data_IF_164734684169
#
_entry.id   IF_164734684169
#
_cell.length_a   1.000
_cell.length_b   1.000
_cell.length_c   1.000
_cell.angle_alpha   90.00
_cell.angle_beta   90.00
_cell.angle_gamma   90.00
#
_symmetry.space_group_name_H-M   'P 1'
#
loop_
_entity.id
_entity.type
_entity.pdbx_description
1 polymer ?
#
# COMPACT_ATOMS: atom_id res chain seq x y z
N UNK A 1 13.97 9.44 2.39
CA UNK A 1 13.59 8.27 0.83
C UNK A 1 12.40 7.84 0.98
N UNK A 2 11.52 7.99 0.48
CA UNK A 2 10.22 7.51 0.21
C UNK A 2 10.46 6.40 -0.47
N UNK A 3 10.78 5.63 -0.12
CA UNK A 3 11.27 4.12 -1.48
C UNK A 3 9.82 3.92 -2.22
N UNK A 4 9.47 3.59 -3.48
CA UNK A 4 8.29 3.44 -4.17
C UNK A 4 8.11 1.86 -3.79
N UNK A 5 7.42 1.73 -2.99
CA UNK A 5 7.33 0.28 -2.32
C UNK A 5 6.84 -0.60 -3.35
N UNK A 6 7.87 -0.91 -4.05
CA UNK A 6 7.30 -2.14 -5.35
C UNK A 6 6.27 -3.24 -4.72
N UNK A 7 4.99 -3.04 -5.19
CA UNK A 7 3.72 -4.22 -4.61
C UNK A 7 4.05 -5.36 -4.18
N UNK A 8 4.82 -5.67 -5.80
CA UNK A 8 4.91 -7.19 -6.83
C UNK A 8 6.36 -7.89 -5.53
N UNK A 9 7.10 -7.09 -4.97
CA UNK A 9 7.88 -7.37 -4.34
C UNK A 9 7.83 -7.55 -2.78
N UNK A 10 6.85 -6.46 -2.25
CA UNK A 10 5.80 -6.74 -1.06
C UNK A 10 4.93 -8.01 -1.17
N UNK A 11 4.29 -8.37 -1.73
CA UNK A 11 3.71 -9.65 -2.22
C UNK A 11 4.49 -10.58 -2.06
N UNK A 12 5.74 -10.57 -2.57
CA UNK A 12 6.52 -11.93 -2.64
C UNK A 12 7.01 -12.41 -0.83
N UNK A 13 7.69 -11.19 -0.60
CA UNK A 13 7.87 -10.92 0.95
C UNK A 13 7.05 -11.43 2.21
N UNK A 14 5.45 -11.16 1.87
CA UNK A 14 4.51 -11.61 2.56
C UNK A 14 4.69 -13.30 2.61
N UNK A 15 5.14 -14.10 2.03
CA UNK A 15 5.37 -15.65 1.95
C UNK A 15 6.64 -15.96 2.18
N UNK A 16 7.54 -15.35 3.03
CA UNK A 16 8.83 -15.25 3.50
C UNK A 16 8.41 -15.93 4.54
N UNK A 17 9.80 -16.80 4.69
CA UNK A 17 9.78 -18.21 6.06
C UNK A 17 10.08 -16.85 7.20
N UNK A 18 10.87 -15.64 7.08
CA UNK A 18 11.25 -14.76 8.17
C UNK A 18 9.65 -13.60 8.40
N UNK A 19 9.47 -14.55 9.25
CA UNK A 19 8.71 -13.80 10.26
C UNK A 19 8.42 -11.81 10.49
N UNK A 20 9.33 -11.48 10.55
CA UNK A 20 9.86 -10.13 10.28
C UNK A 20 9.75 -9.47 9.11
N UNK A 21 9.92 -10.09 8.14
CA UNK A 21 9.70 -9.80 6.54
C UNK A 21 8.22 -9.94 6.21
N UNK A 22 7.98 -11.10 6.57
CA UNK A 22 5.90 -10.58 6.30
C UNK A 22 5.62 -9.98 6.98
N UNK A 23 6.07 -9.70 8.20
CA UNK A 23 5.07 -8.69 9.15
C UNK A 23 5.38 -7.36 8.11
N UNK A 24 6.93 -7.06 8.08
CA UNK A 24 6.98 -5.86 7.53
C UNK A 24 6.54 -5.77 6.03
N UNK A 25 5.74 -6.87 5.28
CA UNK A 25 5.44 -6.44 4.34
C UNK A 25 4.16 -6.59 4.08
N UNK A 26 3.51 -7.42 4.82
CA UNK A 26 2.07 -6.73 5.75
C UNK A 26 1.43 -5.46 5.94
N UNK A 27 2.41 -4.66 6.49
CA UNK A 27 2.59 -3.30 6.97
C UNK A 27 2.32 -2.18 5.56
N UNK A 28 3.56 -2.40 5.26
CA UNK A 28 3.29 -2.04 3.14
C UNK A 28 2.55 -2.14 3.05
N UNK A 29 1.60 -3.40 2.40
CA UNK A 29 0.69 -3.66 1.66
C UNK A 29 -0.83 -3.11 2.51
N UNK A 30 -0.56 -3.04 3.55
CA UNK A 30 -1.90 -2.14 4.32
C UNK A 30 -1.60 -0.80 3.92
N UNK A 31 -0.60 0.06 4.39
CA UNK A 31 -0.34 0.81 3.72
C UNK A 31 -0.75 1.75 2.44
N UNK A 32 -0.46 1.20 1.78
CA UNK A 32 -0.43 1.45 0.06
C UNK A 32 -1.99 1.19 -0.23
N UNK A 33 -2.60 0.44 -0.02
CA UNK A 33 -4.10 0.00 0.65
C UNK A 33 -4.96 1.44 1.01
N UNK A 34 -4.41 1.86 1.88
CA UNK A 34 -4.75 2.48 2.58
C UNK A 34 -4.49 4.27 2.26
N UNK A 35 -3.48 4.08 1.35
CA UNK A 35 -3.46 5.36 0.69
C UNK A 35 -4.34 5.25 -0.62
N UNK A 36 -4.32 4.35 -1.27
CA UNK A 36 -4.93 4.32 -2.42
C UNK A 36 -6.73 4.69 -2.31
N UNK A 37 -7.13 3.96 -1.03
CA UNK A 37 -8.47 4.37 -0.41
C UNK A 37 -8.58 5.87 -0.52
N UNK A 38 -7.65 6.74 0.43
CA UNK A 38 -7.83 7.94 0.62
C UNK A 38 -7.87 8.48 -0.92
N UNK A 39 -6.89 8.51 -1.69
CA UNK A 39 -6.89 8.46 -3.41
C UNK A 39 -8.05 8.82 -3.77
N UNK A 40 -8.57 7.92 -3.63
CA UNK A 40 -9.84 7.33 -4.33
C UNK A 40 -11.42 8.12 -4.26
N UNK A 41 -11.81 8.69 -2.61
CA UNK A 41 -12.19 9.83 -2.06
C UNK A 41 -12.19 10.87 -2.27
N UNK A 42 -10.69 11.67 -1.96
CA UNK A 42 -10.25 12.87 -2.90
C UNK A 42 -10.54 12.99 -3.97
N UNK A 43 -10.32 12.04 -5.76
CA UNK A 43 -10.70 12.29 -6.46
C UNK A 43 -12.52 12.23 -6.62
N UNK A 44 -13.10 11.77 -5.74
CA UNK A 44 -14.43 12.01 -5.55
C UNK A 44 -15.48 13.09 -5.24
N UNK A 45 -14.56 13.88 -4.27
CA UNK A 45 -14.84 14.87 -3.75
C UNK A 45 -14.46 15.80 -4.94
N UNK A 46 -13.54 15.94 -5.89
CA UNK A 46 -13.27 16.83 -6.74
C UNK A 46 -14.24 16.76 -8.01
N UNK A 47 -14.99 15.43 -8.19
CA UNK A 47 -15.42 15.53 -9.56
C UNK A 47 -17.04 15.83 -8.79
N UNK A 48 -17.32 16.61 -7.85
CA UNK A 48 -18.73 16.56 -7.22
C UNK A 48 -18.67 17.95 -7.55
N UNK A 49 -17.55 18.81 -7.01
CA UNK A 49 -17.68 20.18 -6.92
C UNK A 49 -17.15 21.03 -8.44
N UNK A 50 -17.16 20.36 -9.13
CA UNK A 50 -17.14 20.95 -10.98
C UNK A 50 -18.26 20.27 -11.84
#
# INVERSE_FOLDING_TARGET
MAEKIDMASAHRQLHSPNKKTAARALKNIKAAKRTQQHLRYAAQAENQNN
#
